data_IF_913144528156
#
_entry.id   IF_913144528156
#
_cell.length_a   1.000
_cell.length_b   1.000
_cell.length_c   1.000
_cell.angle_alpha   90.00
_cell.angle_beta   90.00
_cell.angle_gamma   90.00
#
_symmetry.space_group_name_H-M   'P 1'
#
loop_
_entity.id
_entity.type
_entity.pdbx_description
1 polymer ?
#
# COMPACT_ATOMS: atom_id res chain seq x y z
N UNK A 1 -38.49 -26.62 26.54
CA UNK A 1 -36.80 -27.18 26.89
C UNK A 1 -35.71 -26.50 27.37
N UNK A 2 -35.57 -26.35 28.27
CA UNK A 2 -34.62 -25.43 29.09
C UNK A 2 -33.04 -26.47 29.13
N UNK A 3 -32.38 -25.62 28.99
CA UNK A 3 -30.54 -26.21 28.79
C UNK A 3 -30.14 -24.96 29.65
N UNK A 4 -30.26 -25.18 31.10
CA UNK A 4 -29.22 -24.90 31.95
C UNK A 4 -27.71 -25.08 31.87
N UNK A 5 -26.60 -24.57 31.66
CA UNK A 5 -25.79 -24.78 32.03
C UNK A 5 -24.89 -24.09 33.05
N UNK A 6 -24.14 -24.99 33.99
CA UNK A 6 -23.07 -23.88 34.68
C UNK A 6 -21.92 -24.41 34.42
N UNK A 7 -20.62 -24.11 34.30
CA UNK A 7 -19.60 -24.04 34.58
C UNK A 7 -18.33 -22.85 34.36
N UNK A 8 -18.08 -22.02 35.00
CA UNK A 8 -16.77 -21.75 35.84
C UNK A 8 -15.65 -22.06 35.59
N UNK A 9 -14.74 -20.61 35.63
CA UNK A 9 -13.58 -20.39 35.79
C UNK A 9 -12.57 -21.53 34.95
N UNK A 10 -11.59 -21.21 33.94
CA UNK A 10 -10.30 -21.19 33.74
C UNK A 10 -9.71 -20.30 33.55
N UNK A 11 -8.76 -19.59 34.64
CA UNK A 11 -7.64 -18.65 33.88
C UNK A 11 -6.51 -19.76 33.30
N UNK A 12 -5.84 -18.59 32.27
CA UNK A 12 -4.44 -19.70 32.30
C UNK A 12 -3.63 -18.64 31.09
N UNK A 13 -2.88 -17.85 32.16
CA UNK A 13 -1.79 -17.09 31.70
C UNK A 13 -1.10 -17.37 30.52
N UNK A 14 -0.50 -16.74 29.66
CA UNK A 14 0.66 -16.45 28.78
C UNK A 14 1.60 -15.91 29.07
N UNK A 15 2.23 -16.17 29.57
CA UNK A 15 4.23 -15.91 29.46
C UNK A 15 4.76 -16.11 28.14
N UNK A 16 5.55 -15.11 28.20
CA UNK A 16 6.22 -15.42 26.62
C UNK A 16 7.76 -14.55 26.90
N UNK A 17 8.48 -14.51 27.76
CA UNK A 17 9.68 -13.57 27.42
C UNK A 17 10.88 -14.04 26.43
N UNK A 18 11.59 -13.33 25.79
CA UNK A 18 12.97 -13.57 25.12
C UNK A 18 13.13 -12.78 24.33
N UNK A 19 14.21 -11.73 24.24
CA UNK A 19 15.63 -11.49 24.72
C UNK A 19 16.24 -10.21 24.11
N UNK A 20 17.12 -9.80 25.33
CA UNK A 20 17.99 -8.67 24.61
C UNK A 20 18.77 -8.33 25.38
N UNK A 21 20.17 -8.42 25.01
CA UNK A 21 21.74 -8.07 25.61
C UNK A 21 22.70 -8.92 24.70
N UNK A 22 23.70 -7.68 23.68
CA UNK A 22 24.65 -8.15 24.06
C UNK A 22 24.88 -8.94 22.40
N UNK A 23 25.95 -7.73 21.23
CA UNK A 23 27.60 -8.26 21.05
C UNK A 23 27.48 -6.56 20.41
N UNK A 24 28.55 -5.82 21.12
CA UNK A 24 29.94 -5.11 20.52
C UNK A 24 30.47 -5.63 20.03
N UNK A 25 30.99 -5.29 18.46
CA UNK A 25 32.67 -5.42 18.56
C UNK A 25 32.90 -4.41 18.43
N UNK A 26 34.18 -4.13 19.29
CA UNK A 26 35.39 -3.26 19.41
C UNK A 26 36.30 -3.69 18.15
N UNK A 27 36.17 -2.30 17.43
CA UNK A 27 37.10 -2.16 16.27
C UNK A 27 38.75 -1.01 16.51
N UNK A 28 39.86 -1.48 16.83
CA UNK A 28 40.54 -0.01 17.44
C UNK A 28 40.89 0.84 16.50
N UNK A 29 41.61 1.94 16.76
CA UNK A 29 43.10 2.85 16.55
C UNK A 29 43.09 3.02 15.38
N UNK A 30 43.13 4.35 14.75
CA UNK A 30 44.46 5.09 14.28
C UNK A 30 44.67 6.78 14.50
N UNK A 31 45.40 6.68 15.09
CA UNK A 31 46.36 8.15 14.72
C UNK A 31 45.96 9.40 14.82
N UNK A 32 46.79 10.06 15.82
CA UNK A 32 46.63 12.06 15.41
C UNK A 32 47.26 12.02 14.58
N UNK A 33 47.18 14.14 13.92
CA UNK A 33 47.06 14.38 12.77
C UNK A 33 48.77 15.13 12.32
N UNK A 34 49.00 15.68 11.25
CA UNK A 34 49.12 17.16 11.17
C UNK A 34 48.35 17.93 10.14
N UNK A 35 48.50 18.93 10.25
CA UNK A 35 48.05 20.33 9.22
C UNK A 35 48.59 21.14 7.97
N UNK A 36 47.44 21.81 6.91
CA UNK A 36 48.35 22.90 6.57
C UNK A 36 48.11 22.26 4.99
N UNK A 37 47.33 22.73 4.30
CA UNK A 37 47.39 23.64 3.03
C UNK A 37 46.30 25.17 2.27
N UNK A 38 46.36 25.66 2.52
CA UNK A 38 45.32 26.68 1.98
C UNK A 38 44.90 26.61 0.53
N UNK A 39 43.74 27.29 0.50
CA UNK A 39 43.55 28.40 -0.93
C UNK A 39 42.19 27.79 -1.97
N UNK A 40 41.46 28.16 -1.95
CA UNK A 40 40.43 28.19 -3.24
C UNK A 40 39.01 28.27 -3.33
N UNK A 41 38.43 28.73 -3.58
CA UNK A 41 37.08 29.17 -3.92
C UNK A 41 36.07 28.08 -4.26
N UNK A 42 35.21 27.35 -4.12
CA UNK A 42 34.28 26.75 -4.73
C UNK A 42 33.41 26.64 -4.16
N UNK A 43 32.65 26.54 -5.27
CA UNK A 43 30.76 26.80 -4.65
C UNK A 43 30.04 25.62 -4.27
N UNK A 44 28.93 25.90 -3.77
CA UNK A 44 28.13 25.14 -2.31
C UNK A 44 28.07 23.81 -3.96
N UNK A 45 27.82 22.37 -3.24
CA UNK A 45 27.17 21.13 -4.36
C UNK A 45 25.55 21.34 -4.39
N UNK A 46 24.92 21.83 -5.22
CA UNK A 46 23.25 21.62 -5.60
C UNK A 46 23.24 20.07 -4.69
N UNK A 47 22.10 19.62 -4.36
CA UNK A 47 21.21 19.00 -3.75
C UNK A 47 21.05 17.90 -4.90
N UNK A 48 22.09 16.34 -4.73
CA UNK A 48 21.92 15.31 -5.77
C UNK A 48 20.67 15.13 -5.53
N UNK A 49 20.03 14.64 -7.06
CA UNK A 49 18.58 14.35 -7.14
C UNK A 49 18.89 12.77 -6.58
N UNK A 50 18.03 12.20 -5.55
CA UNK A 50 18.02 11.12 -5.05
C UNK A 50 17.45 10.47 -6.20
N UNK A 51 18.40 8.85 -6.65
CA UNK A 51 17.80 7.83 -7.59
C UNK A 51 16.43 7.49 -7.55
N UNK A 52 15.74 7.54 -8.72
CA UNK A 52 14.19 6.91 -8.73
C UNK A 52 14.79 5.45 -8.15
N UNK A 53 14.66 4.79 -6.87
CA UNK A 53 14.64 3.55 -6.85
C UNK A 53 13.79 2.63 -7.48
N UNK A 54 14.01 2.01 -8.29
CA UNK A 54 12.89 0.71 -9.01
C UNK A 54 12.12 0.19 -7.83
N UNK A 55 10.90 0.14 -8.13
CA UNK A 55 10.06 -0.47 -7.13
C UNK A 55 10.36 -2.29 -7.66
N UNK A 56 11.07 -2.88 -5.90
CA UNK A 56 11.50 -4.48 -6.17
C UNK A 56 9.73 -4.93 -6.24
N UNK A 57 10.01 -5.84 -7.11
CA UNK A 57 8.36 -6.21 -6.95
C UNK A 57 7.84 -7.42 -6.03
N UNK A 58 7.07 -7.64 -5.62
CA UNK A 58 6.89 -8.29 -4.46
C UNK A 58 6.69 -9.56 -4.70
N UNK A 59 6.89 -10.57 -3.78
CA UNK A 59 7.72 -12.08 -3.96
C UNK A 59 6.35 -13.04 -4.28
N UNK A 60 5.77 -12.89 -5.72
CA UNK A 60 4.51 -14.07 -6.28
C UNK A 60 4.39 -13.10 -7.87
N UNK A 61 4.81 -13.66 -8.41
CA UNK A 61 3.97 -13.01 -10.13
C UNK A 61 3.07 -13.06 -10.40
N UNK A 62 2.18 -11.84 -10.09
CA UNK A 62 1.42 -11.45 -11.10
C UNK A 62 1.06 -10.21 -11.60
N UNK A 63 1.21 -10.43 -12.98
CA UNK A 63 0.94 -9.22 -14.44
C UNK A 63 1.86 -8.57 -14.58
N UNK A 64 1.73 -8.23 -15.75
CA UNK A 64 3.23 -7.06 -16.08
C UNK A 64 2.80 -5.82 -15.11
N UNK A 65 3.20 -5.18 -14.51
CA UNK A 65 3.25 -4.08 -13.82
C UNK A 65 3.31 -2.92 -14.48
N UNK A 66 2.25 -1.92 -14.93
CA UNK A 66 1.89 -1.03 -16.10
C UNK A 66 1.94 0.23 -14.56
N UNK A 67 2.30 0.67 -13.75
CA UNK A 67 2.27 1.45 -12.85
C UNK A 67 1.91 1.71 -11.37
N UNK A 68 2.97 2.28 -10.66
CA UNK A 68 3.14 2.40 -9.19
C UNK A 68 2.86 3.85 -8.37
N UNK A 69 2.39 4.08 -7.18
CA UNK A 69 2.61 5.35 -7.11
C UNK A 69 2.22 5.23 -5.18
N UNK A 70 3.01 6.51 -4.33
CA UNK A 70 2.83 6.24 -3.27
C UNK A 70 2.67 7.97 -2.46
N UNK A 71 1.51 7.94 -1.48
CA UNK A 71 1.35 8.61 -0.98
C UNK A 71 2.19 9.48 -0.15
N UNK A 72 1.99 10.32 0.77
CA UNK A 72 3.24 10.79 1.90
C UNK A 72 2.25 9.79 3.11
N UNK A 73 1.58 9.56 3.42
CA UNK A 73 1.12 8.50 4.20
C UNK A 73 1.82 7.35 4.21
N UNK A 74 2.43 6.62 3.54
CA UNK A 74 3.14 5.30 2.75
C UNK A 74 1.93 4.59 2.43
N UNK A 75 1.28 5.28 1.45
CA UNK A 75 0.24 4.09 1.23
C UNK A 75 0.58 4.03 0.00
N UNK A 76 0.64 2.65 -1.09
CA UNK A 76 1.13 2.47 -2.06
C UNK A 76 0.00 1.91 -2.82
N UNK A 77 -0.15 1.97 -4.18
CA UNK A 77 -0.74 1.73 -5.46
C UNK A 77 0.05 0.82 -6.03
N UNK A 78 -0.27 -0.29 -7.01
CA UNK A 78 0.16 -0.95 -7.63
C UNK A 78 -1.16 -1.21 -8.57
N UNK A 79 -0.85 -1.44 -10.38
CA UNK A 79 -1.23 -1.68 -11.29
C UNK A 79 -0.58 -2.84 -12.06
N UNK A 80 -1.48 -4.02 -12.35
CA UNK A 80 -0.49 -4.67 -13.36
C UNK A 80 -1.97 -5.25 -14.03
N UNK A 81 -1.16 -5.54 -15.39
CA UNK A 81 -2.67 -5.95 -16.29
C UNK A 81 -2.30 -7.92 -16.27
N UNK A 82 -3.46 -8.50 -16.07
CA UNK A 82 -3.42 -9.74 -15.96
C UNK A 82 -3.57 -10.11 -17.18
N UNK A 83 -3.07 -11.55 -17.60
CA UNK A 83 -4.16 -11.98 -19.11
C UNK A 83 -5.54 -11.95 -19.19
N UNK A 84 -5.74 -11.74 -20.26
CA UNK A 84 -7.19 -11.63 -20.75
C UNK A 84 -8.39 -9.96 -20.37
N UNK A 85 -7.17 -9.22 -20.54
CA UNK A 85 -7.85 -7.49 -20.98
C UNK A 85 -8.42 -7.03 -19.52
N UNK A 86 -8.09 -7.65 -18.34
CA UNK A 86 -8.28 -7.10 -17.43
C UNK A 86 -7.20 -6.71 -16.19
N UNK A 87 -7.26 -4.94 -15.96
CA UNK A 87 -6.28 -4.75 -15.05
C UNK A 87 -6.83 -4.81 -13.63
N UNK A 88 -5.85 -5.37 -12.72
CA UNK A 88 -5.65 -5.01 -11.47
C UNK A 88 -4.97 -4.44 -10.81
N UNK A 89 -5.55 -3.41 -9.83
CA UNK A 89 -5.00 -2.62 -8.66
C UNK A 89 -5.25 -2.67 -7.42
N UNK A 90 -3.94 -3.52 -7.05
CA UNK A 90 -3.75 -3.55 -5.60
C UNK A 90 -3.14 -2.04 -4.70
N UNK A 91 -4.07 -1.89 -3.20
CA UNK A 91 -3.66 -0.83 -2.72
C UNK A 91 -2.83 -1.27 -1.48
N UNK A 92 -2.04 -1.44 -0.89
CA UNK A 92 -1.15 -1.70 0.06
C UNK A 92 -1.74 -0.28 1.09
N UNK A 93 -2.27 -0.26 2.56
CA UNK A 93 -2.49 0.88 3.38
C UNK A 93 -1.76 0.45 4.46
N UNK A 94 -1.03 1.63 5.38
CA UNK A 94 -0.19 1.25 6.77
C UNK A 94 -1.91 1.92 7.45
N UNK A 95 -1.66 1.23 8.76
CA UNK A 95 -2.87 1.58 10.15
C UNK A 95 -2.28 2.82 10.54
N UNK A 96 -2.62 3.19 11.78
CA UNK A 96 -4.35 2.62 11.95
C UNK A 96 -5.23 3.00 10.87
N UNK A 97 -6.24 2.39 10.46
CA UNK A 97 -7.58 2.14 9.70
C UNK A 97 -8.55 1.49 10.04
N UNK A 98 -9.95 1.52 9.83
CA UNK A 98 -10.72 0.46 9.92
C UNK A 98 -11.06 1.22 8.51
N UNK A 99 -11.02 -0.23 7.41
CA UNK A 99 -12.05 0.05 6.03
C UNK A 99 -13.73 -0.68 6.15
N UNK A 100 -14.58 -0.35 5.30
CA UNK A 100 -15.92 -0.59 5.06
C UNK A 100 -15.55 -1.90 4.52
N UNK A 101 -16.11 -3.33 4.46
CA UNK A 101 -16.48 -4.36 3.51
C UNK A 101 -17.08 -4.83 3.89
N UNK A 102 -17.13 -6.57 3.35
CA UNK A 102 -18.76 -7.12 2.90
C UNK A 102 -18.61 -7.19 1.50
N UNK A 103 -20.15 -7.01 1.22
CA UNK A 103 -20.30 -7.44 -0.06
C UNK A 103 -19.82 -6.30 -0.82
N UNK A 104 -19.93 -5.29 -0.46
CA UNK A 104 -20.34 -4.09 -1.23
C UNK A 104 -18.35 -4.16 -1.26
N UNK A 105 -17.45 -4.05 -2.19
CA UNK A 105 -16.07 -3.38 -2.78
C UNK A 105 -15.41 -2.99 -1.67
N UNK A 106 -14.45 -3.47 -0.92
CA UNK A 106 -14.16 -2.02 -0.11
C UNK A 106 -13.03 -0.59 -0.62
N UNK A 107 -13.06 -1.26 -2.06
CA UNK A 107 -11.86 -0.44 -3.01
C UNK A 107 -12.58 -0.64 -4.47
N UNK A 108 -12.64 0.77 -4.98
CA UNK A 108 -13.20 0.91 -6.05
C UNK A 108 -12.34 1.52 -6.92
N UNK A 109 -12.19 1.23 -7.62
CA UNK A 109 -11.39 1.83 -9.20
C UNK A 109 -11.68 2.06 -10.33
N UNK A 110 -11.59 3.12 -11.49
CA UNK A 110 -11.75 3.67 -12.04
C UNK A 110 -10.57 4.10 -12.83
N UNK A 111 -10.41 4.31 -14.61
CA UNK A 111 -9.71 5.17 -15.55
C UNK A 111 -10.35 6.45 -15.58
N UNK A 112 -9.50 6.91 -16.09
CA UNK A 112 -9.64 8.88 -16.30
C UNK A 112 -8.65 8.98 -17.66
N UNK A 113 -9.08 9.64 -18.50
CA UNK A 113 -7.98 10.13 -19.14
C UNK A 113 -6.90 11.18 -18.66
N UNK A 114 -5.70 11.49 -19.06
CA UNK A 114 -5.09 12.78 -18.71
C UNK A 114 -6.09 14.25 -18.64
N UNK A 115 -6.84 14.26 -19.34
CA UNK A 115 -7.84 15.37 -19.17
C UNK A 115 -8.74 15.07 -17.87
N UNK A 116 -8.68 13.92 -17.26
CA UNK A 116 -9.72 13.85 -15.88
C UNK A 116 -11.03 13.11 -16.37
N UNK A 117 -11.35 13.22 -17.55
CA UNK A 117 -12.62 12.39 -18.30
C UNK A 117 -12.61 10.88 -17.57
N UNK A 118 -13.54 10.15 -17.26
CA UNK A 118 -13.51 8.89 -16.62
C UNK A 118 -14.02 7.97 -17.98
N UNK A 119 -13.24 6.84 -18.52
CA UNK A 119 -13.11 6.00 -19.00
C UNK A 119 -14.30 5.09 -18.89
N UNK A 120 -15.36 4.55 -19.59
CA UNK A 120 -16.92 4.15 -19.13
C UNK A 120 -16.27 3.06 -18.98
N UNK A 121 -16.17 2.40 -17.37
CA UNK A 121 -16.38 0.90 -17.25
C UNK A 121 -17.85 0.48 -17.44
N UNK A 122 -17.21 -0.77 -18.48
CA UNK A 122 -18.87 -1.95 -18.63
C UNK A 122 -19.72 -2.19 -17.08
N UNK A 123 -20.88 -1.67 -17.28
CA UNK A 123 -21.90 -1.75 -16.40
C UNK A 123 -22.07 -3.61 -16.05
N UNK A 124 -21.14 -3.36 -13.87
CA UNK A 124 -21.15 -4.62 -13.54
C UNK A 124 -21.89 -5.62 -13.65
N UNK A 125 -22.20 -6.63 -13.71
CA UNK A 125 -23.36 -7.99 -13.95
C UNK A 125 -23.64 -7.69 -12.60
N UNK A 126 -24.69 -7.64 -12.48
CA UNK A 126 -25.30 -7.48 -11.11
C UNK A 126 -25.38 -8.89 -10.27
N UNK A 127 -24.38 -8.66 -9.47
CA UNK A 127 -23.71 -9.71 -8.14
C UNK A 127 -25.06 -9.66 -7.30
N UNK A 128 -24.86 -10.60 -6.61
CA UNK A 128 -26.14 -11.09 -5.35
C UNK A 128 -26.23 -10.51 -4.57
N UNK A 129 -27.31 -9.32 -3.90
CA UNK A 129 -27.76 -8.74 -2.75
C UNK A 129 -27.77 -9.00 -1.34
N UNK A 130 -26.50 -8.73 -1.35
CA UNK A 130 -25.71 -9.20 0.05
C UNK A 130 -25.69 -8.42 0.83
N UNK A 131 -26.57 -8.43 1.99
CA UNK A 131 -26.65 -7.36 3.34
C UNK A 131 -25.53 -7.30 4.02
N UNK A 132 -24.24 -8.01 4.26
CA UNK A 132 -23.37 -7.83 5.39
C UNK A 132 -22.70 -6.71 4.70
N UNK A 133 -22.16 -5.89 6.10
CA UNK A 133 -21.04 -5.07 5.98
C UNK A 133 -20.24 -5.70 6.58
N UNK A 134 -18.99 -5.70 6.79
CA UNK A 134 -18.03 -6.14 7.32
C UNK A 134 -16.85 -4.96 8.10
N UNK A 135 -16.18 -4.95 9.21
CA UNK A 135 -15.34 -4.18 9.16
C UNK A 135 -14.12 -4.74 9.24
N UNK A 136 -12.87 -3.95 8.59
CA UNK A 136 -11.62 -4.79 9.05
C UNK A 136 -10.55 -3.69 8.96
N UNK A 137 -9.98 -3.72 10.32
CA UNK A 137 -9.46 -3.04 11.25
C UNK A 137 -8.11 -3.87 10.81
N UNK A 138 -6.81 -2.35 10.12
CA UNK A 138 -5.69 -2.48 10.25
C UNK A 138 -5.15 -1.42 11.31
N UNK A 139 -4.21 -2.57 12.38
CA UNK A 139 -3.72 -2.17 13.59
C UNK A 139 -2.25 -0.70 13.01
N UNK A 140 -2.21 -0.34 14.18
CA UNK A 140 -0.81 0.82 13.72
C UNK A 140 0.42 0.32 13.65
N UNK A 141 1.04 0.49 12.74
CA UNK A 141 2.49 -0.61 12.62
C UNK A 141 2.73 -1.31 11.66
N UNK A 142 0.82 -1.86 10.84
CA UNK A 142 0.79 -2.96 10.56
C UNK A 142 0.15 -2.57 8.79
N UNK A 143 0.20 -3.00 8.10
CA UNK A 143 0.15 -3.05 6.44
C UNK A 143 -1.06 -4.29 6.10
N UNK A 144 -2.01 -3.62 4.98
CA UNK A 144 -2.73 -4.53 4.58
C UNK A 144 -3.24 -3.95 3.06
N UNK A 145 -3.43 -5.06 2.27
CA UNK A 145 -3.35 -4.88 0.57
C UNK A 145 -4.88 -5.03 0.88
N UNK A 146 -5.86 -4.36 -0.08
CA UNK A 146 -6.88 -4.00 -0.60
C UNK A 146 -6.60 -4.28 -2.79
N UNK A 147 -7.62 -5.03 -3.25
CA UNK A 147 -7.61 -5.33 -4.65
C UNK A 147 -8.87 -4.76 -4.96
N UNK A 148 -8.92 -4.28 -6.73
CA UNK A 148 -10.16 -3.86 -7.16
C UNK A 148 -9.95 -4.21 -8.74
N UNK A 149 -10.66 -4.61 -8.92
CA UNK A 149 -10.43 -4.87 -10.83
C UNK A 149 -11.15 -4.16 -11.77
N UNK A 150 -10.21 -4.07 -12.62
CA UNK A 150 -10.89 -2.94 -13.91
C UNK A 150 -10.66 -2.99 -15.16
N UNK A 151 -11.58 -3.03 -16.25
CA UNK A 151 -11.31 -3.42 -17.80
C UNK A 151 -10.42 -2.76 -18.10
N UNK A 152 -9.46 -3.00 -18.86
CA UNK A 152 -8.40 -2.38 -19.47
C UNK A 152 -9.49 -1.18 -20.55
N UNK A 153 -8.65 -0.17 -20.37
CA UNK A 153 -9.23 0.75 -21.25
C UNK A 153 -9.35 1.15 -22.69
N UNK A 154 -9.70 1.06 -23.36
CA UNK A 154 -9.94 1.35 -25.04
C UNK A 154 -10.62 2.64 -25.58
N UNK A 155 -9.75 3.96 -26.33
CA UNK A 155 -8.28 2.79 -27.07
C UNK A 155 -7.62 2.26 -26.06
N UNK A 156 -5.96 2.15 -26.51
CA UNK A 156 -4.84 1.80 -25.90
C UNK A 156 -4.04 3.44 -25.68
N UNK A 157 -3.47 3.40 -25.08
CA UNK A 157 -2.86 5.11 -24.36
C UNK A 157 -2.38 5.07 -22.97
N UNK A 158 -2.28 6.68 -22.61
CA UNK A 158 -2.03 7.03 -21.53
C UNK A 158 -3.33 6.99 -20.43
N UNK A 159 -3.19 7.07 -19.44
CA UNK A 159 -4.40 6.94 -18.27
C UNK A 159 -4.27 6.74 -16.69
N UNK A 160 -4.35 7.72 -16.14
CA UNK A 160 -4.71 7.60 -14.64
C UNK A 160 -5.85 6.99 -14.00
N UNK A 161 -5.58 5.90 -13.69
CA UNK A 161 -5.99 5.14 -12.67
C UNK A 161 -6.55 5.57 -10.73
N UNK A 162 -7.58 6.08 -10.72
CA UNK A 162 -7.87 6.63 -9.68
C UNK A 162 -8.66 5.42 -8.82
N UNK A 163 -8.98 5.78 -7.61
CA UNK A 163 -9.42 4.43 -6.60
C UNK A 163 -9.87 5.49 -5.70
N UNK A 164 -10.92 4.63 -4.60
CA UNK A 164 -11.31 5.10 -3.50
C UNK A 164 -11.41 3.81 -2.65
N UNK A 165 -10.57 4.15 -1.42
CA UNK A 165 -10.92 2.81 -0.31
C UNK A 165 -11.94 3.70 0.63
N UNK A 166 -13.20 2.49 1.11
CA UNK A 166 -14.13 2.84 2.27
C UNK A 166 -13.37 2.61 3.31
N UNK A 167 -13.39 3.88 3.91
CA UNK A 167 -12.66 3.82 5.22
C UNK A 167 -13.54 4.81 6.38
N UNK A 168 -13.56 4.09 7.69
CA UNK A 168 -14.15 5.00 8.77
C UNK A 168 -13.51 5.84 9.45
N UNK A 169 -13.45 6.83 10.32
CA UNK A 169 -12.77 7.97 10.81
C UNK A 169 -12.38 9.54 9.94
N UNK A 170 -11.79 10.34 10.27
CA UNK A 170 -11.56 11.50 9.63
C UNK A 170 -10.54 11.32 8.86
N UNK A 171 -11.24 11.50 7.55
CA UNK A 171 -10.78 11.03 6.11
C UNK A 171 -9.74 11.65 5.67
N UNK A 172 -8.44 11.59 5.79
CA UNK A 172 -7.34 12.55 5.16
C UNK A 172 -6.45 11.67 4.35
N UNK A 173 -6.55 10.83 4.20
CA UNK A 173 -5.68 9.82 3.59
C UNK A 173 -6.41 9.55 2.14
N UNK A 174 -5.63 9.73 0.73
CA UNK A 174 -6.61 9.10 -0.27
C UNK A 174 -5.58 8.16 -1.07
N UNK A 175 -6.13 7.12 -1.38
CA UNK A 175 -5.03 6.32 -2.36
C UNK A 175 -4.43 7.51 -3.51
N UNK A 176 -3.12 7.14 -3.63
CA UNK A 176 -2.54 7.48 -4.93
C UNK A 176 -3.31 7.41 -5.96
N UNK A 177 -3.05 8.32 -7.21
CA UNK A 177 -3.45 8.23 -8.95
C UNK A 177 -2.28 7.41 -9.21
N UNK A 178 -2.68 6.43 -10.27
CA UNK A 178 -1.64 5.50 -10.91
C UNK A 178 -1.60 5.95 -12.28
N UNK A 179 -0.43 6.84 -12.77
CA UNK A 179 -0.24 6.94 -14.36
C UNK A 179 0.11 5.63 -14.77
N UNK A 180 -0.54 4.75 -15.73
CA UNK A 180 -0.11 3.71 -16.50
C UNK A 180 -0.26 3.77 -18.13
N UNK A 181 0.15 3.15 -18.87
CA UNK A 181 0.45 3.15 -20.05
C UNK A 181 -0.37 1.66 -20.63
N UNK A 182 -1.34 1.38 -21.66
CA UNK A 182 -1.86 -0.24 -22.04
C UNK A 182 -1.62 0.19 -23.89
#
# INVERSE_FOLDING_TARGET
MEVRFPLALLLCGVAAGAAACGTAPTGGAVGHPPAAGAGSTAPAPSPVESPAQSPQAPPGGIGQVLGTATNAAGWTAVVTAEPGAQLQLTVTVRGPLTVLGGCVASLTAWAETTAGVPVPTPAPTPGVHCLAIALEIVPAGTSRAFTAVLPEPTPPGTYVVRSTLDTQGPSATSVPPVTIAT
#
